data_IF_328426513923
#
_entry.id   IF_328426513923
#
_cell.length_a   1.000
_cell.length_b   1.000
_cell.length_c   1.000
_cell.angle_alpha   90.00
_cell.angle_beta   90.00
_cell.angle_gamma   90.00
#
_symmetry.space_group_name_H-M   'P 1'
#
loop_
_entity.id
_entity.type
_entity.pdbx_description
1 polymer ?
#
# COMPACT_ATOMS: atom_id res chain seq x y z
N UNK A 1 -1.21 -5.92 20.20
CA UNK A 1 -2.26 -6.27 19.25
C UNK A 1 -1.24 -6.90 17.64
N UNK A 2 -0.06 -6.52 18.35
CA UNK A 2 0.86 -7.12 17.22
C UNK A 2 2.12 -7.63 17.93
N UNK A 3 1.96 -8.14 19.29
CA UNK A 3 2.86 -8.36 20.12
C UNK A 3 3.95 -9.69 19.52
N UNK A 4 3.14 -10.90 19.15
CA UNK A 4 3.66 -12.11 18.65
C UNK A 4 4.03 -12.01 17.09
N UNK A 5 4.05 -11.36 16.29
CA UNK A 5 4.27 -10.67 15.01
C UNK A 5 5.84 -11.16 15.02
N UNK A 6 6.20 -11.52 14.44
CA UNK A 6 7.42 -12.22 13.81
C UNK A 6 7.90 -11.82 12.77
N UNK A 7 8.59 -9.96 12.58
CA UNK A 7 8.79 -9.82 11.77
C UNK A 7 10.25 -9.99 10.90
N UNK A 8 10.88 -10.58 11.58
CA UNK A 8 12.36 -11.66 11.07
C UNK A 8 11.52 -12.36 9.92
N UNK A 9 10.81 -13.19 10.11
CA UNK A 9 10.17 -14.24 9.29
C UNK A 9 9.87 -13.51 7.45
N UNK A 10 9.56 -12.34 7.52
CA UNK A 10 8.86 -11.47 6.86
C UNK A 10 9.94 -11.05 6.39
N UNK A 11 11.50 -10.82 6.55
CA UNK A 11 12.40 -9.69 6.32
C UNK A 11 13.16 -10.94 5.76
N UNK A 12 12.50 -12.26 6.21
CA UNK A 12 13.83 -13.13 4.81
C UNK A 12 12.69 -13.40 3.40
N UNK A 13 11.62 -13.07 3.46
CA UNK A 13 10.91 -13.19 2.05
C UNK A 13 11.19 -11.96 1.20
N UNK A 14 12.26 -12.23 0.46
CA UNK A 14 12.74 -11.02 -0.50
C UNK A 14 11.98 -11.16 -1.72
N UNK A 15 11.57 -10.01 -1.97
CA UNK A 15 11.10 -9.42 -3.34
C UNK A 15 12.11 -9.42 -4.57
N UNK A 16 11.83 -9.73 -5.67
CA UNK A 16 12.58 -9.68 -6.88
C UNK A 16 13.20 -8.20 -6.85
N UNK A 17 14.81 -8.46 -7.18
CA UNK A 17 15.63 -7.39 -7.23
C UNK A 17 14.98 -6.27 -8.36
N UNK A 18 15.70 -4.63 -8.18
CA UNK A 18 14.79 -3.42 -8.78
C UNK A 18 15.29 -3.85 -10.20
N UNK A 19 16.47 -4.42 -10.80
CA UNK A 19 16.70 -4.72 -11.87
C UNK A 19 16.71 -6.14 -12.67
N UNK A 20 15.65 -6.56 -11.85
CA UNK A 20 15.77 -7.82 -12.78
C UNK A 20 14.42 -8.32 -13.98
N UNK A 21 14.45 -9.04 -14.57
CA UNK A 21 13.37 -9.20 -15.29
C UNK A 21 11.82 -9.51 -14.85
N UNK A 22 11.84 -9.84 -13.44
CA UNK A 22 10.39 -10.23 -12.70
C UNK A 22 10.09 -9.00 -12.13
N UNK A 23 10.58 -7.96 -11.91
CA UNK A 23 10.81 -6.47 -11.48
C UNK A 23 10.29 -5.79 -12.66
N UNK A 24 10.86 -6.33 -13.66
CA UNK A 24 10.41 -5.17 -14.94
C UNK A 24 9.19 -6.09 -15.42
N UNK A 25 8.87 -6.98 -15.45
CA UNK A 25 7.51 -7.13 -15.94
C UNK A 25 6.43 -6.69 -14.98
N UNK A 26 6.07 -7.07 -13.56
CA UNK A 26 5.73 -6.07 -12.56
C UNK A 26 5.49 -5.14 -13.00
N UNK A 27 6.51 -4.38 -13.22
CA UNK A 27 6.31 -2.38 -13.19
C UNK A 27 5.48 -1.94 -14.78
N UNK A 28 5.95 -3.60 -15.92
CA UNK A 28 5.25 -3.27 -17.34
C UNK A 28 3.17 -3.50 -16.70
N UNK A 29 2.91 -4.58 -16.17
CA UNK A 29 1.84 -5.07 -15.54
C UNK A 29 0.89 -3.87 -14.84
N UNK A 30 1.44 -2.90 -13.70
CA UNK A 30 1.34 -2.01 -13.30
C UNK A 30 0.52 -0.87 -14.40
N UNK A 31 1.89 -0.55 -15.26
CA UNK A 31 1.71 1.02 -16.20
C UNK A 31 0.37 0.71 -17.37
N UNK A 32 -0.01 -0.78 -17.18
CA UNK A 32 -1.40 -1.16 -17.92
C UNK A 32 -2.84 -0.86 -17.24
N UNK A 33 -2.76 -0.92 -16.02
CA UNK A 33 -4.17 -0.56 -14.72
C UNK A 33 -4.55 0.74 -15.29
N UNK A 34 -5.50 0.87 -15.37
CA UNK A 34 -5.97 1.87 -15.90
C UNK A 34 -6.28 2.58 -14.34
N UNK A 35 -6.59 4.29 -14.42
CA UNK A 35 -6.48 5.17 -12.90
C UNK A 35 -7.73 5.05 -12.97
N UNK A 36 -8.25 4.76 -11.81
CA UNK A 36 -9.63 5.07 -11.50
C UNK A 36 -9.85 6.34 -10.32
N UNK A 37 -9.36 7.36 -11.05
CA UNK A 37 -9.64 8.73 -9.72
C UNK A 37 -10.61 9.11 -8.75
N UNK A 38 -11.71 8.51 -9.47
CA UNK A 38 -13.05 8.96 -8.19
C UNK A 38 -12.95 7.89 -7.97
N UNK A 39 -12.58 6.38 -7.66
CA UNK A 39 -12.59 5.30 -6.78
C UNK A 39 -11.58 5.72 -5.85
N UNK A 40 -10.26 6.24 -5.87
CA UNK A 40 -9.10 6.59 -5.40
C UNK A 40 -9.25 7.99 -4.33
N UNK A 41 -10.03 8.62 -5.01
CA UNK A 41 -10.73 9.72 -4.41
C UNK A 41 -11.46 9.80 -3.08
N UNK A 42 -12.36 8.62 -3.33
CA UNK A 42 -13.30 8.55 -2.69
C UNK A 42 -12.94 7.69 -1.40
N UNK A 43 -12.27 6.49 -1.56
CA UNK A 43 -11.02 5.85 -0.37
C UNK A 43 -9.91 5.59 -0.12
N UNK A 44 -9.36 6.59 -0.69
CA UNK A 44 -7.72 6.67 -0.48
C UNK A 44 -7.01 6.48 1.20
N UNK A 45 -8.16 7.15 2.03
CA UNK A 45 -8.27 7.53 3.51
C UNK A 45 -8.68 6.19 4.15
N UNK A 46 -8.04 5.10 4.50
CA UNK A 46 -8.90 3.70 5.12
C UNK A 46 -9.47 4.24 6.26
N UNK A 47 -9.81 4.89 6.81
CA UNK A 47 -10.47 5.20 8.35
C UNK A 47 -11.94 5.58 7.29
N UNK A 48 -12.09 6.88 6.53
CA UNK A 48 -12.85 7.18 6.03
C UNK A 48 -14.05 6.31 4.80
N UNK A 49 -13.03 5.20 4.49
CA UNK A 49 -13.10 4.46 3.61
C UNK A 49 -13.92 2.72 5.13
N UNK A 50 -13.61 2.79 5.50
CA UNK A 50 -13.88 1.65 6.75
C UNK A 50 -15.80 2.41 6.90
N UNK A 51 -15.46 3.61 7.36
CA UNK A 51 -16.69 4.18 8.18
C UNK A 51 -17.77 4.18 7.18
N UNK A 52 -17.42 4.23 5.87
CA UNK A 52 -18.48 4.67 4.74
C UNK A 52 -19.04 3.07 4.45
N UNK A 53 -18.04 2.17 4.12
CA UNK A 53 -19.02 0.74 4.05
C UNK A 53 -19.63 0.27 4.71
N UNK A 54 -18.95 0.48 6.22
CA UNK A 54 -20.13 0.11 7.08
C UNK A 54 -21.56 1.11 7.19
N UNK A 55 -21.80 2.35 7.07
CA UNK A 55 -23.15 3.06 6.74
C UNK A 55 -23.50 3.01 5.49
N UNK A 56 -23.14 2.46 4.54
CA UNK A 56 -23.69 1.61 3.24
C UNK A 56 -24.12 0.38 3.04
N UNK A 57 -23.76 -0.31 4.45
CA UNK A 57 -24.46 -1.83 4.56
C UNK A 57 -25.21 -1.59 6.10
N UNK A 58 -25.80 -0.59 6.37
CA UNK A 58 -26.16 -0.63 7.78
C UNK A 58 -25.52 -1.16 8.87
N UNK A 59 -24.27 -1.10 9.08
CA UNK A 59 -23.88 -1.63 10.06
C UNK A 59 -24.04 -0.50 11.54
N UNK A 60 -24.76 -0.63 12.52
CA UNK A 60 -24.93 0.25 13.31
C UNK A 60 -23.72 0.13 14.36
N UNK A 61 -23.49 -1.10 14.82
CA UNK A 61 -22.67 -1.23 15.71
C UNK A 61 -21.04 -0.69 15.62
N UNK A 62 -20.68 -0.48 14.31
CA UNK A 62 -19.34 0.11 13.73
C UNK A 62 -18.82 0.82 14.42
N UNK A 63 -17.20 0.16 14.95
CA UNK A 63 -16.39 1.32 16.54
C UNK A 63 -15.47 1.71 15.20
N UNK A 64 -15.31 3.09 14.74
CA UNK A 64 -14.29 3.45 14.05
C UNK A 64 -12.75 3.64 14.95
N UNK A 65 -12.76 3.24 16.39
CA UNK A 65 -11.57 3.34 17.12
C UNK A 65 -10.92 1.61 17.06
N UNK A 66 -11.22 0.98 16.54
CA UNK A 66 -11.07 -0.29 16.01
C UNK A 66 -9.71 -0.40 14.53
N UNK A 67 -10.05 0.64 13.22
CA UNK A 67 -9.51 0.60 12.20
C UNK A 67 -8.53 1.50 12.88
N UNK A 68 -8.59 2.45 13.57
CA UNK A 68 -7.41 3.48 13.82
C UNK A 68 -6.61 2.85 14.74
N UNK A 69 -6.66 2.47 15.84
CA UNK A 69 -6.06 0.92 16.45
C UNK A 69 -4.96 0.15 15.49
N UNK A 70 -5.91 -0.07 14.83
CA UNK A 70 -4.93 -1.25 13.57
C UNK A 70 -3.98 -0.64 12.85
N UNK A 71 -4.40 0.64 12.36
CA UNK A 71 -3.59 1.52 11.60
C UNK A 71 -2.50 2.18 12.44
N UNK A 72 -2.72 2.69 13.37
CA UNK A 72 -1.35 2.96 14.24
C UNK A 72 -0.66 1.81 15.21
N UNK A 73 -1.06 1.21 15.10
CA UNK A 73 -0.49 -0.22 15.85
C UNK A 73 0.19 -0.93 14.47
N UNK A 74 0.04 -0.71 13.49
CA UNK A 74 0.64 -1.33 12.63
C UNK A 74 1.76 -0.70 11.84
N UNK A 75 1.77 1.02 11.65
CA UNK A 75 2.75 1.47 11.22
C UNK A 75 4.06 1.14 11.66
N UNK A 76 4.52 0.93 13.28
CA UNK A 76 6.11 0.72 13.05
C UNK A 76 6.61 -0.18 12.26
N UNK A 77 5.70 -1.38 12.24
CA UNK A 77 6.26 -2.83 11.53
C UNK A 77 6.30 -2.46 10.12
N UNK A 78 5.38 -1.45 9.71
CA UNK A 78 5.31 -1.41 8.27
C UNK A 78 6.69 -0.63 8.11
N UNK A 79 6.85 0.23 8.77
CA UNK A 79 7.66 1.19 8.12
C UNK A 79 9.49 0.15 8.78
N UNK A 80 9.57 -0.60 9.35
CA UNK A 80 10.68 -1.32 9.67
C UNK A 80 10.82 -2.36 8.57
N UNK A 81 9.92 -2.85 7.87
CA UNK A 81 9.68 -3.88 6.56
C UNK A 81 9.99 -2.89 5.70
N UNK A 82 9.94 -1.72 5.20
CA UNK A 82 10.13 -0.83 4.45
C UNK A 82 11.50 -0.37 4.09
N UNK A 83 12.26 -0.26 5.20
CA UNK A 83 13.48 0.02 5.44
C UNK A 83 14.11 -0.67 5.35
N UNK A 84 13.87 -1.81 5.83
CA UNK A 84 14.86 -3.04 5.79
C UNK A 84 14.84 -3.56 3.88
N UNK A 85 13.47 -4.05 3.44
CA UNK A 85 14.12 -3.85 1.74
C UNK A 85 14.16 -2.47 1.18
N UNK A 86 14.06 -1.66 1.53
CA UNK A 86 14.46 -0.19 0.64
C UNK A 86 13.96 -0.28 -0.51
N UNK A 87 12.92 -0.76 -1.52
CA UNK A 87 12.33 -0.71 -2.56
C UNK A 87 11.89 0.28 -2.83
N UNK A 88 12.73 1.04 -4.23
CA UNK A 88 12.04 1.48 -4.79
C UNK A 88 10.32 1.20 -5.58
N UNK A 89 9.40 3.06 -4.81
CA UNK A 89 8.23 2.63 -5.89
C UNK A 89 8.20 2.74 -7.42
N UNK A 90 6.81 1.85 -7.44
CA UNK A 90 6.75 1.29 -9.25
C UNK A 90 7.00 2.86 -10.02
N UNK A 91 6.79 3.50 -9.56
CA UNK A 91 6.84 5.34 -10.20
C UNK A 91 7.95 4.93 -10.74
N UNK A 92 8.77 5.33 -9.62
CA UNK A 92 10.46 5.60 -9.68
C UNK A 92 11.15 4.85 -10.39
N UNK A 93 10.53 2.86 -10.32
CA UNK A 93 11.52 2.23 -11.35
C UNK A 93 10.71 2.15 -12.41
N UNK A 94 9.83 2.62 -13.19
CA UNK A 94 9.26 2.46 -14.27
C UNK A 94 9.85 3.76 -14.98
N UNK A 95 10.24 4.69 -14.42
CA UNK A 95 10.81 6.43 -15.21
C UNK A 95 12.21 5.44 -15.34
N UNK A 96 13.30 4.70 -14.62
CA UNK A 96 14.36 4.42 -14.59
C UNK A 96 14.57 2.96 -15.75
N UNK A 97 12.81 2.70 -16.43
CA UNK A 97 13.10 1.49 -17.47
C UNK A 97 12.08 2.32 -18.63
N UNK A 98 12.01 3.49 -18.92
CA UNK A 98 11.69 4.66 -19.33
C UNK A 98 10.01 3.61 -19.94
N UNK A 99 9.65 3.09 -18.75
CA UNK A 99 8.18 2.71 -18.63
C UNK A 99 7.29 4.07 -18.54
N UNK A 100 5.94 4.25 -19.24
CA UNK A 100 5.38 5.70 -18.81
C UNK A 100 4.04 4.94 -18.28
N UNK A 101 3.85 5.57 -17.24
CA UNK A 101 2.70 5.15 -15.62
C UNK A 101 2.64 6.49 -15.59
N UNK A 102 1.15 5.75 -15.61
CA UNK A 102 0.47 7.42 -14.91
C UNK A 102 -0.02 7.13 -12.96
N UNK A 103 0.17 8.45 -12.68
CA UNK A 103 0.26 7.75 -11.22
C UNK A 103 -0.93 8.85 -10.65
N UNK A 104 -0.87 8.70 -9.23
CA UNK A 104 -1.97 9.29 -8.50
C UNK A 104 -1.01 10.41 -7.56
N UNK A 105 -0.86 11.85 -7.24
CA UNK A 105 -0.61 11.98 -6.24
C UNK A 105 -1.50 11.88 -4.66
N UNK A 106 -1.43 10.89 -3.95
CA UNK A 106 -2.05 10.36 -2.50
C UNK A 106 -1.08 10.78 -1.47
N UNK A 107 -1.80 10.91 -0.60
CA UNK A 107 -1.03 11.04 0.68
C UNK A 107 -0.49 9.88 1.21
N UNK A 108 -0.90 8.82 0.45
CA UNK A 108 -0.42 7.48 1.12
C UNK A 108 0.70 7.20 0.56
N UNK A 109 0.74 8.13 -0.76
CA UNK A 109 2.40 7.51 -1.38
C UNK A 109 3.45 8.14 -0.83
N UNK A 110 3.20 9.22 -0.11
CA UNK A 110 4.44 9.83 0.37
C UNK A 110 4.98 9.70 1.21
N UNK A 111 5.10 8.38 1.95
CA UNK A 111 5.94 7.67 2.65
C UNK A 111 6.58 6.77 2.03
#
# INVERSE_FOLDING_TARGET
MFKDFNISSFKKMKPPGDNTFDTSQEVKALSKIPLKKDFVKKYDDIESAFAKTAKDNNVEDYDKKIPAKLIKESAPLILKLKKHFNRPRPKVLAKKMNIKMKDYEMDSMKT
#
